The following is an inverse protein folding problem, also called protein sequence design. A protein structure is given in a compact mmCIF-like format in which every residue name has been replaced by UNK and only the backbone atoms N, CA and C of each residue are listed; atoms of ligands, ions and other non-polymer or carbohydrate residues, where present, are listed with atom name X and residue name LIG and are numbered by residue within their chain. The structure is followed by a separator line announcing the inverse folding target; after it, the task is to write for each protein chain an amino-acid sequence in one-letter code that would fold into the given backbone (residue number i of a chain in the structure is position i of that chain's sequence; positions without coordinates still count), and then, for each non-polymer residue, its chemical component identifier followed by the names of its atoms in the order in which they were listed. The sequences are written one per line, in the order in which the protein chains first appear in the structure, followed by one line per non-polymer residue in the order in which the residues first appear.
data_IF_558930414113
#
_entry.id   IF_558930414113
#
_cell.length_a   1.000
_cell.length_b   1.000
_cell.length_c   1.000
_cell.angle_alpha   90.00
_cell.angle_beta   90.00
_cell.angle_gamma   90.00
#
_symmetry.space_group_name_H-M   'P 1'
#
loop_
_entity.id
_entity.type
_entity.pdbx_description
1 polymer ?
#
# COMPACT_ATOMS: atom_id res chain seq x y z
N UNK A 1 3.72 15.23 -6.37
CA UNK A 1 2.47 14.37 -6.21
C UNK A 1 2.51 12.95 -6.72
N UNK A 2 3.18 11.81 -6.37
CA UNK A 2 3.34 10.70 -6.88
C UNK A 2 2.43 10.09 -7.45
N UNK A 3 2.03 9.70 -8.87
CA UNK A 3 0.84 8.96 -8.89
C UNK A 3 1.54 7.75 -9.93
N UNK A 4 0.66 7.08 -10.61
CA UNK A 4 0.34 6.05 -11.59
C UNK A 4 1.81 4.92 -11.73
N UNK A 5 1.77 3.61 -12.06
CA UNK A 5 2.86 3.08 -12.74
C UNK A 5 2.41 2.11 -13.60
N UNK A 6 2.61 2.38 -14.59
CA UNK A 6 2.13 1.63 -15.56
C UNK A 6 3.37 0.24 -15.70
N UNK A 7 3.13 -0.79 -16.68
CA UNK A 7 3.69 -2.01 -16.85
C UNK A 7 5.37 -1.96 -16.82
N UNK A 8 6.36 -1.21 -17.00
CA UNK A 8 7.50 -1.09 -16.98
C UNK A 8 7.94 -0.29 -15.41
N UNK A 9 6.84 -0.11 -15.14
CA UNK A 9 7.00 0.87 -13.53
C UNK A 9 6.75 0.24 -12.84
N UNK A 10 6.15 -1.42 -13.04
CA UNK A 10 5.77 -2.23 -11.71
C UNK A 10 7.32 -3.17 -11.11
N UNK A 11 8.15 -3.12 -11.69
CA UNK A 11 9.48 -3.41 -11.73
C UNK A 11 10.14 -2.70 -10.59
N UNK A 12 10.25 -1.28 -11.00
CA UNK A 12 10.59 -0.41 -9.85
C UNK A 12 9.82 -0.17 -8.52
N UNK A 13 8.62 -0.17 -8.57
CA UNK A 13 8.11 -0.54 -6.97
C UNK A 13 8.36 -1.75 -6.32
N UNK A 14 8.41 -2.74 -6.60
CA UNK A 14 8.78 -4.02 -6.35
C UNK A 14 10.12 -4.07 -5.85
N UNK A 15 11.28 -3.65 -6.33
CA UNK A 15 12.02 -3.39 -6.20
C UNK A 15 12.33 -2.33 -5.06
N UNK A 16 12.11 -1.49 -4.92
CA UNK A 16 12.35 -0.15 -3.95
C UNK A 16 11.79 -1.35 -2.76
N UNK A 17 10.30 -2.02 -2.63
CA UNK A 17 9.72 -2.53 -1.21
C UNK A 17 10.73 -3.52 -0.79
N UNK A 18 11.66 -3.91 -1.68
CA UNK A 18 12.37 -5.09 -1.50
C UNK A 18 13.42 -4.50 -0.78
N UNK A 19 14.36 -3.33 -1.61
CA UNK A 19 14.94 -2.84 -1.17
C UNK A 19 14.90 -2.31 0.66
N UNK A 20 13.36 -1.76 0.56
CA UNK A 20 13.33 -1.05 2.06
C UNK A 20 12.75 -1.35 3.32
N UNK A 21 12.56 -2.83 2.87
CA UNK A 21 11.36 -3.42 3.90
C UNK A 21 12.20 -5.14 3.94
N UNK A 22 12.89 -5.66 2.69
CA UNK A 22 13.19 -6.61 2.83
C UNK A 22 12.08 -7.77 2.34
N UNK A 23 12.27 -9.14 1.34
CA UNK A 23 11.40 -9.83 1.11
C UNK A 23 10.67 -10.00 1.92
N UNK A 24 10.99 -10.23 3.62
CA UNK A 24 10.09 -11.03 4.81
C UNK A 24 8.98 -10.42 5.26
N UNK A 25 8.97 -8.97 4.95
CA UNK A 25 8.09 -8.17 5.41
C UNK A 25 6.84 -7.35 4.19
N UNK A 26 7.23 -8.45 2.84
CA UNK A 26 6.08 -8.07 2.26
C UNK A 26 5.72 -8.92 2.21
N UNK A 27 4.18 -8.71 1.52
CA UNK A 27 3.01 -9.57 0.80
C UNK A 27 2.94 -9.22 -0.83
N UNK A 28 2.94 -10.25 -1.51
CA UNK A 28 3.12 -10.78 -2.66
C UNK A 28 1.68 -11.36 -3.42
N UNK A 29 1.17 -10.87 -4.40
CA UNK A 29 0.50 -11.84 -4.96
C UNK A 29 0.50 -11.60 -6.67
N UNK A 30 -0.07 -12.33 -7.13
CA UNK A 30 0.66 -12.47 -8.84
C UNK A 30 -0.52 -13.67 -9.43
N UNK A 31 -1.60 -13.25 -9.22
CA UNK A 31 -2.71 -14.29 -10.01
C UNK A 31 -3.43 -13.56 -10.77
N UNK A 32 -4.16 -14.48 -11.92
CA UNK A 32 -4.51 -13.73 -13.20
C UNK A 32 -3.97 -12.65 -13.96
N UNK A 33 -2.84 -12.23 -14.27
CA UNK A 33 -2.12 -10.80 -14.85
C UNK A 33 -2.41 -9.74 -13.73
N UNK A 34 -2.86 -9.86 -12.37
CA UNK A 34 -2.30 -8.84 -11.44
C UNK A 34 -1.60 -9.10 -10.62
N UNK A 35 -0.38 -8.36 -10.24
CA UNK A 35 1.08 -8.23 -9.48
C UNK A 35 0.93 -7.07 -8.54
N UNK A 36 0.80 -7.48 -7.41
CA UNK A 36 0.70 -7.02 -6.29
C UNK A 36 1.79 -6.76 -5.15
N UNK A 37 1.93 -5.87 -4.72
CA UNK A 37 2.98 -6.06 -3.36
C UNK A 37 2.55 -4.77 -2.66
N UNK A 38 2.72 -5.39 -1.36
CA UNK A 38 2.51 -4.22 -0.20
C UNK A 38 3.42 -4.87 1.04
N UNK A 39 3.53 -3.94 2.00
CA UNK A 39 4.15 -4.30 3.57
C UNK A 39 2.79 -4.97 4.10
N UNK A 40 3.65 -6.34 4.99
CA UNK A 40 2.66 -7.42 5.76
C UNK A 40 1.32 -6.91 6.43
N UNK A 41 0.33 -7.72 6.96
CA UNK A 41 -0.86 -7.48 7.26
C UNK A 41 0.02 -6.49 8.95
N UNK A 42 -0.54 -5.50 9.85
CA UNK A 42 -0.31 -5.32 10.80
C UNK A 42 0.96 -4.86 10.59
N UNK A 43 2.10 -4.81 10.14
CA UNK A 43 3.55 -3.91 9.82
C UNK A 43 3.22 -2.50 9.68
N UNK A 44 3.91 -1.82 10.89
CA UNK A 44 3.47 -0.49 10.37
C UNK A 44 4.52 0.07 9.22
N UNK A 45 3.85 1.28 8.85
CA UNK A 45 5.26 1.81 7.64
C UNK A 45 4.73 3.40 7.35
N UNK A 46 5.64 4.36 7.70
CA UNK A 46 5.32 5.76 7.27
C UNK A 46 5.39 6.64 5.96
N UNK A 47 4.58 6.84 5.61
CA UNK A 47 4.17 7.52 4.25
C UNK A 47 4.58 9.01 4.35
N UNK A 48 5.77 9.01 3.97
CA UNK A 48 6.30 10.18 3.69
C UNK A 48 6.08 11.86 2.74
N UNK A 49 5.49 11.41 1.42
CA UNK A 49 4.47 12.00 1.05
C UNK A 49 3.07 11.32 0.48
N UNK A 50 2.44 12.36 -0.25
CA UNK A 50 1.35 12.29 -0.43
C UNK A 50 1.05 11.47 -1.81
N UNK A 51 0.14 9.76 -1.71
CA UNK A 51 0.13 8.85 -2.47
C UNK A 51 -1.04 9.11 -3.20
N UNK A 52 -1.49 8.73 -4.20
CA UNK A 52 -2.71 8.96 -4.68
C UNK A 52 -3.26 7.38 -5.30
N UNK A 53 -4.19 7.11 -4.65
CA UNK A 53 -5.05 6.11 -4.56
C UNK A 53 -6.43 6.06 -5.47
N UNK A 54 -7.15 4.98 -5.63
CA UNK A 54 -8.12 4.84 -6.28
C UNK A 54 -9.07 4.28 -5.56
N UNK A 55 -10.28 5.00 -5.12
CA UNK A 55 -11.39 4.31 -3.90
C UNK A 55 -11.97 3.25 -4.76
N UNK A 56 -13.52 2.65 -4.18
CA UNK A 56 -14.00 1.44 -4.37
C UNK A 56 -15.26 2.20 -5.59
N UNK A 57 -15.23 3.82 -5.56
CA UNK A 57 -16.31 4.23 -6.46
C UNK A 57 -15.04 4.31 -7.62
N UNK A 58 -13.75 4.35 -8.00
CA UNK A 58 -12.77 4.60 -8.82
C UNK A 58 -12.76 5.94 -8.89
N UNK A 59 -13.05 6.58 -7.98
CA UNK A 59 -12.24 8.61 -7.77
C UNK A 59 -10.89 7.89 -7.19
N UNK A 60 -9.79 8.95 -7.57
CA UNK A 60 -8.88 9.12 -7.29
C UNK A 60 -8.50 10.25 -5.98
N UNK A 61 -8.27 9.35 -4.89
CA UNK A 61 -8.51 10.40 -3.56
C UNK A 61 -6.40 10.44 -2.85
N UNK A 62 -6.11 10.73 -2.06
CA UNK A 62 -4.58 11.10 -1.75
C UNK A 62 -4.64 10.28 -0.29
N UNK A 63 -3.55 9.44 0.12
CA UNK A 63 -3.01 9.45 1.58
C UNK A 63 -1.97 10.48 1.93
N UNK A 64 -2.28 10.55 2.70
CA UNK A 64 -1.27 11.97 3.47
C UNK A 64 -0.03 11.33 4.14
N UNK A 65 1.10 11.96 4.54
CA UNK A 65 1.89 12.21 5.31
C UNK A 65 1.76 11.59 6.58
N UNK A 66 2.39 10.27 7.31
CA UNK A 66 2.18 10.09 8.46
C UNK A 66 2.55 8.15 8.24
N UNK A 67 2.04 8.19 9.97
CA UNK A 67 2.00 6.37 10.21
C UNK A 67 0.68 5.49 9.40
N UNK A 68 1.00 4.77 8.85
CA UNK A 68 0.26 3.67 8.58
C UNK A 68 -0.06 2.27 9.29
N UNK A 69 -0.66 1.33 9.06
CA UNK A 69 -0.87 0.30 8.57
C UNK A 69 -1.65 -0.59 7.99
N UNK A 70 -1.40 -1.93 7.10
CA UNK A 70 -2.24 -2.59 6.43
C UNK A 70 -3.11 -3.41 7.41
N UNK A 71 -4.35 -2.83 7.69
CA UNK A 71 -5.55 -3.44 8.42
C UNK A 71 -6.03 -4.66 7.72
N UNK A 72 -6.18 -4.64 6.92
CA UNK A 72 -7.05 -6.13 5.96
C UNK A 72 -6.66 -6.00 4.78
N UNK A 73 -6.62 -7.20 4.17
CA UNK A 73 -6.77 -7.13 2.35
C UNK A 73 -7.65 -8.42 2.31
N UNK A 74 -8.42 -7.85 0.87
CA UNK A 74 -9.78 -8.79 0.76
C UNK A 74 -9.46 -8.62 -0.89
N UNK A 75 -8.33 -10.23 -1.18
CA UNK A 75 -8.38 -10.46 -2.57
C UNK A 75 -9.65 -10.86 -3.65
N UNK A 76 -9.77 -10.12 -4.70
CA UNK A 76 -10.71 -10.90 -5.28
C UNK A 76 -10.25 -11.65 -6.62
N UNK A 77 -10.97 -12.18 -8.04
CA UNK A 77 -10.51 -12.21 -8.78
C UNK A 77 -9.51 -11.51 -9.86
N UNK A 78 -10.15 -10.31 -9.92
CA UNK A 78 -9.60 -9.26 -10.69
C UNK A 78 -8.90 -8.03 -10.08
N UNK A 79 -9.10 -8.20 -8.69
CA UNK A 79 -8.54 -7.23 -7.96
C UNK A 79 -8.24 -6.71 -6.31
N UNK A 80 -7.99 -6.34 -5.68
CA UNK A 80 -7.09 -6.55 -4.31
C UNK A 80 -7.41 -5.60 -3.58
N UNK A 81 -8.33 -5.39 -2.88
CA UNK A 81 -8.53 -4.32 -1.95
C UNK A 81 -7.63 -4.10 -0.74
N UNK A 82 -7.43 -2.67 0.24
CA UNK A 82 -6.86 -2.77 0.91
C UNK A 82 -7.80 -2.10 2.00
N UNK A 83 -7.40 -2.23 3.40
CA UNK A 83 -8.05 -1.11 4.37
C UNK A 83 -6.83 -0.94 5.13
N UNK A 84 -6.70 0.50 5.19
CA UNK A 84 -5.19 1.17 6.02
C UNK A 84 -6.46 1.28 7.25
N UNK A 85 -5.05 1.30 8.57
CA UNK A 85 -5.15 2.19 9.98
C UNK A 85 -4.05 3.15 9.63
N UNK A 86 -4.71 4.37 10.52
CA UNK A 86 -3.59 5.21 10.34
C UNK A 86 -3.47 5.44 12.20
N UNK A 87 -2.19 5.64 12.27
CA UNK A 87 -2.01 6.28 13.84
C UNK A 87 -1.86 7.35 14.31
N UNK A 88 -3.11 7.40 15.38
CA UNK A 88 -2.97 8.58 16.15
C UNK A 88 -3.65 8.88 17.42
N UNK A 89 -2.62 9.85 18.19
CA UNK A 89 -2.57 9.68 19.54
C UNK A 89 -2.51 8.23 20.39
N UNK A 90 -1.60 7.62 20.16
CA UNK A 90 -1.47 6.53 20.57
C UNK A 90 -2.06 5.10 19.96
N UNK A 91 -3.49 5.80 19.38
CA UNK A 91 -4.34 4.72 18.75
C UNK A 91 -4.17 4.18 16.98
N UNK A 92 -4.63 2.68 16.63
CA UNK A 92 -5.16 2.67 15.42
C UNK A 92 -6.12 3.08 14.52
N UNK A 93 -6.67 3.82 14.60
CA UNK A 93 -7.86 4.60 13.66
C UNK A 93 -8.03 4.09 12.21
N UNK A 94 -9.39 3.25 12.05
CA UNK A 94 -9.23 2.58 10.82
C UNK A 94 -9.55 3.82 9.91
N UNK A 95 -9.18 3.95 8.88
CA UNK A 95 -8.77 5.34 7.84
C UNK A 95 -9.42 5.24 6.53
N UNK A 96 -8.82 3.91 5.66
CA UNK A 96 -9.73 3.93 4.91
C UNK A 96 -9.55 2.51 3.89
N UNK A 97 -10.46 2.56 2.72
CA UNK A 97 -10.53 1.63 1.78
C UNK A 97 -10.16 0.95 0.59
N UNK A 98 -9.18 0.88 -0.01
CA UNK A 98 -9.19 1.11 -1.67
C UNK A 98 -8.42 -0.15 -2.60
N UNK A 99 -8.44 0.25 -4.21
CA UNK A 99 -7.89 -0.53 -4.82
C UNK A 99 -6.15 -0.45 -4.25
N UNK A 100 -5.74 -1.49 -3.92
CA UNK A 100 -4.33 -1.77 -3.90
C UNK A 100 -3.49 -2.28 -4.94
N UNK A 101 -3.97 -3.45 -5.88
CA UNK A 101 -3.25 -4.36 -6.80
C UNK A 101 -3.98 -3.59 -8.53
N UNK A 102 -3.16 -4.39 -9.26
CA UNK A 102 -3.53 -3.36 -10.68
C UNK A 102 -5.00 -3.83 -11.05
N UNK A 103 -5.66 -2.77 -11.47
CA UNK A 103 -6.96 -2.60 -11.94
C UNK A 103 -7.19 -1.45 -12.62
N UNK A 104 -7.40 -1.89 -13.97
CA UNK A 104 -7.33 -0.85 -15.33
C UNK A 104 -6.13 0.15 -15.88
N UNK A 105 -5.43 -0.91 -15.55
CA UNK A 105 -3.31 -0.04 -15.52
C UNK A 105 -3.61 0.63 -14.25
N UNK A 106 -4.21 0.73 -13.39
CA UNK A 106 -3.80 1.29 -12.25
C UNK A 106 -3.20 0.73 -11.10
N UNK A 107 -1.56 0.59 -10.16
CA UNK A 107 -0.91 0.18 -8.64
C UNK A 107 -1.02 1.64 -8.06
N UNK A 108 -1.07 1.12 -6.93
CA UNK A 108 -0.63 2.27 -5.95
C UNK A 108 0.64 2.07 -5.79
N UNK A 109 1.44 3.34 -6.06
CA UNK A 109 2.69 3.81 -6.07
C UNK A 109 3.70 3.64 -4.38
N UNK A 110 3.81 2.40 -3.84
CA UNK A 110 4.67 2.15 -2.84
C UNK A 110 5.90 3.02 -2.30
N UNK A 111 6.05 4.14 -3.51
CA UNK A 111 7.38 4.60 -3.35
C UNK A 111 7.58 5.36 -2.69
N UNK A 112 7.14 5.88 -1.92
CA UNK A 112 6.74 6.94 -0.29
C UNK A 112 6.87 6.68 1.05
N UNK A 113 7.04 5.13 0.92
CA UNK A 113 6.76 4.66 2.14
C UNK A 113 8.62 3.97 2.62
N UNK A 114 8.34 3.79 4.17
CA UNK A 114 9.41 3.05 4.83
C UNK A 114 9.13 2.51 5.98
N UNK A 115 9.76 1.31 6.64
CA UNK A 115 9.94 1.25 7.74
C UNK A 115 9.48 1.79 9.07
N UNK A 116 8.57 1.90 9.68
CA UNK A 116 8.71 2.66 11.04
C UNK A 116 9.73 1.54 11.74
N UNK A 117 11.01 2.64 12.65
CA UNK A 117 11.99 2.25 13.25
C UNK A 117 11.30 1.97 14.64
N UNK A 118 11.14 2.70 15.07
CA UNK A 118 10.37 2.49 16.70
C UNK A 118 9.01 1.09 17.03
N UNK A 119 8.94 1.13 17.84
CA UNK A 119 8.23 -0.02 18.16
C UNK A 119 6.49 0.46 18.76
N UNK A 120 5.41 0.63 17.79
CA UNK A 120 4.39 0.85 18.07
C UNK A 120 3.99 -0.28 18.69
N UNK A 121 2.65 0.28 19.82
CA UNK A 121 1.38 -0.48 20.22
C UNK A 121 0.97 -1.97 19.09
N UNK A 122 0.64 -2.74 19.52
CA UNK A 122 -0.26 -3.34 18.16
C UNK A 122 -1.96 -3.60 18.09
#
# INVERSE_FOLDING_TARGET
MRSYVGEGSHASVVNYLLEVFGRNNLYFCGTFGIRFVRPKIGLPFEILEPIEYLTFTKNKEVLKPGIYRVSRHKKGDTSHFLSLQKYVDGNWIKFVSFYGGLLENFMLDWRGIRPVQEKLPD
#
